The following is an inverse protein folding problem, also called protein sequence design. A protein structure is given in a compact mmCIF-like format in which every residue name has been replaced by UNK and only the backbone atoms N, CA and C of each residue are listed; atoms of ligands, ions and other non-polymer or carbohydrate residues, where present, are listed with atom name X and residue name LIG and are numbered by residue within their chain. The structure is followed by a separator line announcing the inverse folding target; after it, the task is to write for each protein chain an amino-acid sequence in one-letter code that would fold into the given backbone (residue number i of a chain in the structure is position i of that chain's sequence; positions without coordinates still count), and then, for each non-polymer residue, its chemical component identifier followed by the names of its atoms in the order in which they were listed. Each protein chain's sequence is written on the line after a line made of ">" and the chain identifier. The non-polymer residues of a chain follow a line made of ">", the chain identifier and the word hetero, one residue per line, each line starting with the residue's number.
data_IF_922555195468
#
_entry.id   IF_922555195468
#
_cell.length_a   1.000
_cell.length_b   1.000
_cell.length_c   1.000
_cell.angle_alpha   90.00
_cell.angle_beta   90.00
_cell.angle_gamma   90.00
#
_symmetry.space_group_name_H-M   'P 1'
#
loop_
_entity.id
_entity.type
_entity.pdbx_description
1 polymer ?
#
# COMPACT_ATOMS: atom_id res chain seq x y z
N UNK A 1 -37.01 -12.95 3.20
CA UNK A 1 -36.94 -12.47 1.49
C UNK A 1 -35.50 -13.59 1.03
N UNK A 2 -36.02 -13.91 -0.24
CA UNK A 2 -35.18 -14.26 -1.13
C UNK A 2 -34.12 -15.34 -0.36
N UNK A 3 -33.82 -16.22 0.25
CA UNK A 3 -33.19 -17.15 0.40
C UNK A 3 -32.97 -18.62 -0.49
N UNK A 4 -34.83 -18.64 -1.01
CA UNK A 4 -35.24 -19.67 -2.22
C UNK A 4 -34.50 -19.33 -3.49
N UNK A 5 -34.10 -18.33 -3.90
CA UNK A 5 -33.44 -18.07 -5.01
C UNK A 5 -32.10 -18.51 -5.39
N UNK A 6 -31.21 -17.92 -4.13
CA UNK A 6 -30.04 -18.79 -4.43
C UNK A 6 -29.76 -20.05 -4.54
N UNK A 7 -30.25 -20.48 -3.46
CA UNK A 7 -30.58 -22.55 -3.58
C UNK A 7 -30.89 -22.70 -4.70
N UNK A 8 -31.49 -22.34 -5.38
CA UNK A 8 -32.38 -22.96 -6.95
C UNK A 8 -31.67 -22.48 -7.91
N UNK A 9 -30.96 -21.66 -7.63
CA UNK A 9 -29.96 -21.08 -9.00
C UNK A 9 -28.48 -22.04 -8.89
N UNK A 10 -27.99 -22.13 -7.77
CA UNK A 10 -27.38 -23.30 -7.11
C UNK A 10 -27.49 -24.42 -7.79
N UNK A 11 -28.73 -24.90 -6.89
CA UNK A 11 -29.04 -26.35 -7.80
C UNK A 11 -29.20 -26.60 -9.27
N UNK A 12 -29.86 -25.89 -10.42
CA UNK A 12 -29.66 -25.22 -11.68
C UNK A 12 -28.12 -25.55 -12.22
N UNK A 13 -27.03 -24.94 -11.41
CA UNK A 13 -25.53 -25.10 -11.90
C UNK A 13 -24.80 -26.15 -11.41
N UNK A 14 -25.33 -27.08 -10.86
CA UNK A 14 -25.21 -28.35 -10.09
C UNK A 14 -24.46 -28.44 -8.99
N UNK A 15 -24.36 -27.09 -8.24
CA UNK A 15 -23.47 -27.07 -7.28
C UNK A 15 -24.17 -27.98 -6.02
N UNK A 16 -22.87 -29.17 -5.13
CA UNK A 16 -23.70 -29.50 -4.01
C UNK A 16 -22.60 -29.49 -3.00
N UNK A 17 -22.85 -29.35 -1.65
CA UNK A 17 -22.06 -29.21 -0.32
C UNK A 17 -22.55 -31.06 -0.14
N UNK A 18 -20.84 -31.24 0.34
CA UNK A 18 -20.76 -32.61 0.89
C UNK A 18 -20.78 -32.30 2.76
N UNK A 19 -20.21 -31.50 2.70
CA UNK A 19 -19.71 -30.99 4.53
C UNK A 19 -20.15 -29.74 4.89
N UNK A 20 -21.10 -29.92 5.98
CA UNK A 20 -21.41 -28.04 6.17
C UNK A 20 -20.49 -27.71 7.24
N UNK A 21 -19.66 -26.66 7.37
CA UNK A 21 -19.18 -25.97 8.52
C UNK A 21 -20.24 -25.00 9.03
N UNK A 22 -20.91 -25.14 10.40
CA UNK A 22 -22.07 -24.61 11.29
C UNK A 22 -21.62 -23.35 11.22
N UNK A 23 -20.23 -22.61 10.74
CA UNK A 23 -20.08 -21.18 11.38
C UNK A 23 -19.97 -20.62 9.97
N UNK A 24 -19.62 -21.20 8.82
CA UNK A 24 -20.14 -20.30 7.56
C UNK A 24 -21.75 -20.24 7.54
N UNK A 25 -21.99 -21.65 7.93
CA UNK A 25 -23.42 -21.66 7.43
C UNK A 25 -24.43 -20.68 7.96
N UNK A 26 -24.67 -20.50 9.53
CA UNK A 26 -25.07 -20.00 10.26
C UNK A 26 -24.71 -18.13 10.75
N UNK A 27 -23.36 -17.73 10.40
CA UNK A 27 -22.79 -16.42 10.39
C UNK A 27 -22.45 -15.96 8.83
N UNK A 28 -21.86 -16.33 7.84
CA UNK A 28 -20.94 -15.81 6.88
C UNK A 28 -22.43 -15.89 5.76
N UNK A 29 -23.18 -16.89 5.64
CA UNK A 29 -24.11 -17.66 4.24
C UNK A 29 -24.96 -16.64 4.43
N UNK A 30 -25.99 -16.83 5.33
CA UNK A 30 -27.16 -15.02 5.84
C UNK A 30 -26.64 -14.08 5.34
N UNK A 31 -25.79 -13.24 5.42
CA UNK A 31 -25.58 -12.26 4.68
C UNK A 31 -24.96 -12.19 3.68
N UNK A 32 -25.16 -12.99 2.68
CA UNK A 32 -24.67 -13.19 1.05
C UNK A 32 -25.78 -12.02 0.45
N UNK A 33 -27.51 -12.32 1.16
CA UNK A 33 -28.01 -11.28 0.43
C UNK A 33 -28.19 -9.55 0.57
N UNK A 34 -27.23 -9.26 1.46
CA UNK A 34 -26.76 -7.90 1.91
C UNK A 34 -25.67 -7.34 0.78
N UNK A 35 -24.64 -8.31 -0.15
CA UNK A 35 -23.52 -7.77 -0.43
C UNK A 35 -24.03 -8.16 -2.63
N UNK A 36 -25.15 -8.83 -2.77
CA UNK A 36 -25.45 -9.32 -3.93
C UNK A 36 -26.54 -8.58 -4.51
N UNK A 37 -26.40 -8.06 -5.54
CA UNK A 37 -27.29 -7.32 -6.36
C UNK A 37 -28.71 -8.44 -6.89
N UNK A 38 -29.67 -7.80 -6.79
CA UNK A 38 -31.19 -8.10 -6.90
C UNK A 38 -31.02 -8.67 -8.26
N UNK A 39 -30.28 -8.57 -9.23
CA UNK A 39 -29.93 -9.03 -10.47
C UNK A 39 -29.01 -9.96 -10.55
N UNK A 40 -28.03 -10.17 -10.13
CA UNK A 40 -27.03 -11.11 -9.83
C UNK A 40 -27.03 -12.93 -9.72
N UNK A 41 -26.87 -13.71 -10.38
CA UNK A 41 -27.05 -14.99 -10.32
C UNK A 41 -25.90 -15.18 -9.13
N UNK A 42 -25.68 -16.08 -8.57
CA UNK A 42 -24.52 -16.62 -7.85
C UNK A 42 -24.89 -17.98 -9.00
N UNK A 43 -23.55 -18.62 -9.68
CA UNK A 43 -23.25 -19.72 -10.02
C UNK A 43 -22.78 -20.56 -9.49
N UNK A 44 -21.71 -20.44 -8.41
CA UNK A 44 -21.17 -21.39 -7.23
C UNK A 44 -20.79 -20.76 -5.95
N UNK A 45 -20.66 -21.38 -5.26
CA UNK A 45 -19.61 -21.37 -3.45
C UNK A 45 -18.97 -22.26 -3.39
N UNK A 46 -17.85 -21.59 -2.91
CA UNK A 46 -17.01 -22.52 -1.97
C UNK A 46 -16.67 -22.14 -0.61
N UNK A 47 -16.65 -23.13 0.31
CA UNK A 47 -16.50 -22.83 1.62
C UNK A 47 -14.68 -23.20 1.94
N UNK A 48 -14.46 -22.15 2.56
CA UNK A 48 -12.61 -22.39 2.41
C UNK A 48 -12.54 -21.50 3.86
N UNK A 49 -11.16 -21.88 4.31
CA UNK A 49 -10.28 -21.23 5.48
C UNK A 49 -8.91 -20.86 4.79
N UNK A 50 -8.41 -19.57 5.44
CA UNK A 50 -7.53 -18.82 5.09
C UNK A 50 -6.00 -19.37 5.60
N UNK A 51 -5.37 -19.69 5.03
CA UNK A 51 -3.85 -20.49 5.09
C UNK A 51 -3.12 -18.98 5.38
N UNK A 52 -2.26 -19.27 6.68
CA UNK A 52 -1.05 -18.23 6.91
C UNK A 52 0.05 -18.73 6.45
N UNK A 53 1.08 -17.98 5.92
CA UNK A 53 2.13 -17.87 5.13
C UNK A 53 3.27 -19.10 5.54
N UNK A 54 2.91 -19.59 7.01
CA UNK A 54 3.56 -21.10 7.01
C UNK A 54 3.33 -22.07 6.23
N UNK A 55 1.63 -22.02 6.04
CA UNK A 55 0.56 -22.81 5.08
C UNK A 55 0.20 -23.70 6.44
N UNK A 56 -0.53 -22.70 7.35
CA UNK A 56 -1.03 -23.46 8.56
C UNK A 56 -2.57 -22.94 8.38
N UNK A 57 -3.37 -23.20 8.88
CA UNK A 57 -5.01 -23.04 8.82
C UNK A 57 -5.39 -21.87 10.23
N UNK A 58 -5.67 -20.75 9.61
CA UNK A 58 -5.22 -19.38 9.75
C UNK A 58 -7.34 -19.54 10.96
N UNK A 59 -7.75 -18.76 11.59
CA UNK A 59 -9.37 -18.82 12.77
C UNK A 59 -9.70 -18.30 11.44
N UNK A 60 -9.84 -17.71 10.29
CA UNK A 60 -10.35 -16.81 9.33
C UNK A 60 -11.11 -17.49 8.09
N UNK A 61 -12.79 -17.94 8.40
CA UNK A 61 -13.28 -18.65 7.20
C UNK A 61 -13.92 -17.64 6.56
N UNK A 62 -13.73 -18.62 5.44
CA UNK A 62 -13.89 -17.30 3.82
C UNK A 62 -14.62 -18.30 2.95
N UNK A 63 -16.18 -17.86 2.70
CA UNK A 63 -17.28 -18.09 1.43
C UNK A 63 -16.27 -17.08 0.36
N UNK A 64 -16.25 -18.13 -0.92
CA UNK A 64 -16.46 -17.37 -2.02
C UNK A 64 -17.64 -17.67 -2.85
N UNK A 65 -17.80 -17.00 -3.04
CA UNK A 65 -19.25 -16.57 -4.22
C UNK A 65 -18.66 -16.73 -5.84
N UNK A 66 -19.13 -17.50 -6.61
CA UNK A 66 -19.06 -16.87 -8.23
C UNK A 66 -20.45 -16.36 -8.59
N UNK A 67 -20.23 -15.18 -9.42
CA UNK A 67 -21.39 -15.08 -10.18
C UNK A 67 -21.02 -15.11 -11.39
N UNK A 68 -22.11 -14.70 -12.67
CA UNK A 68 -21.70 -14.14 -13.74
C UNK A 68 -21.10 -13.28 -13.86
N UNK A 69 -20.39 -12.72 -13.07
CA UNK A 69 -19.25 -11.34 -13.59
C UNK A 69 -18.40 -11.36 -12.89
N UNK A 70 -18.78 -11.89 -11.32
CA UNK A 70 -17.38 -11.78 -10.44
C UNK A 70 -17.14 -12.79 -9.40
N UNK A 71 -16.28 -12.87 -8.60
CA UNK A 71 -16.04 -13.23 -7.61
C UNK A 71 -16.08 -12.36 -6.15
N UNK A 72 -17.11 -12.19 -5.37
CA UNK A 72 -17.75 -12.40 -3.92
C UNK A 72 -16.34 -13.27 -3.12
N UNK A 73 -15.50 -12.59 -1.99
CA UNK A 73 -15.41 -12.89 -0.90
C UNK A 73 -15.67 -12.68 0.66
N UNK A 74 -16.21 -13.49 1.08
CA UNK A 74 -16.95 -13.01 2.78
C UNK A 74 -16.03 -13.55 3.40
N UNK A 75 -15.34 -12.79 4.30
CA UNK A 75 -14.32 -13.26 5.30
C UNK A 75 -14.63 -13.07 7.10
N UNK A 76 -14.51 -13.75 7.64
CA UNK A 76 -14.84 -13.92 9.22
C UNK A 76 -13.65 -14.67 10.19
N UNK A 77 -13.32 -13.94 11.17
CA UNK A 77 -12.58 -14.90 12.09
C UNK A 77 -13.55 -15.45 13.12
N UNK A 78 -13.34 -16.94 13.36
CA UNK A 78 -13.86 -17.25 14.11
C UNK A 78 -13.66 -16.88 15.86
N UNK A 79 -12.62 -16.71 16.28
CA UNK A 79 -12.22 -15.98 17.32
C UNK A 79 -11.96 -14.37 18.00
N UNK A 80 -12.13 -13.75 16.64
CA UNK A 80 -12.58 -12.02 17.19
C UNK A 80 -13.96 -11.74 16.67
N UNK A 81 -14.55 -11.41 18.05
CA UNK A 81 -16.02 -11.15 18.02
C UNK A 81 -15.94 -9.32 17.22
N UNK A 82 -15.63 -9.73 16.16
CA UNK A 82 -15.74 -8.67 15.21
C UNK A 82 -17.83 -8.39 14.13
N UNK A 83 -18.30 -7.78 15.02
CA UNK A 83 -20.04 -7.69 14.41
C UNK A 83 -19.39 -7.76 12.45
N UNK A 84 -18.70 -7.44 12.16
CA UNK A 84 -18.37 -6.97 10.58
C UNK A 84 -17.54 -7.67 9.72
N UNK A 85 -18.47 -8.47 8.60
CA UNK A 85 -17.84 -9.38 7.86
C UNK A 85 -17.23 -8.55 6.43
N UNK A 86 -15.61 -8.94 6.48
CA UNK A 86 -15.08 -7.99 5.87
C UNK A 86 -15.15 -9.17 3.97
N UNK A 87 -15.61 -8.00 3.55
CA UNK A 87 -16.14 -8.35 2.13
C UNK A 87 -14.78 -7.73 0.88
N UNK A 88 -14.64 -8.88 -0.36
CA UNK A 88 -13.88 -8.40 -1.52
C UNK A 88 -14.13 -8.77 -2.48
N UNK A 89 -14.37 -7.84 -3.63
CA UNK A 89 -14.82 -8.58 -4.90
C UNK A 89 -13.20 -8.59 -5.77
N UNK A 90 -13.36 -9.46 -6.54
CA UNK A 90 -12.95 -10.03 -7.77
C UNK A 90 -13.49 -9.60 -9.26
N UNK A 91 -13.13 -8.63 -9.98
CA UNK A 91 -13.67 -9.49 -10.97
C UNK A 91 -13.12 -10.35 -12.34
N UNK A 92 -13.95 -10.69 -13.04
CA UNK A 92 -12.91 -12.06 -13.26
C UNK A 92 -11.87 -11.77 -14.42
N UNK A 93 -12.37 -10.99 -15.22
CA UNK A 93 -10.59 -10.22 -15.91
C UNK A 93 -9.09 -9.81 -14.83
N UNK A 94 -9.83 -9.81 -13.67
CA UNK A 94 -8.42 -9.33 -12.92
C UNK A 94 -7.62 -10.58 -12.26
N UNK A 95 -8.59 -11.48 -12.74
CA UNK A 95 -7.90 -13.41 -12.13
C UNK A 95 -7.21 -13.84 -13.45
N UNK A 96 -5.38 -13.47 -12.71
CA UNK A 96 -4.63 -14.07 -13.31
C UNK A 96 -3.98 -15.48 -13.50
N UNK A 97 -4.30 -15.99 -12.51
CA UNK A 97 -4.23 -17.15 -11.83
C UNK A 97 -5.44 -17.87 -11.04
N UNK A 98 -5.50 -19.33 -11.42
CA UNK A 98 -6.22 -20.35 -10.59
C UNK A 98 -5.65 -21.53 -10.59
N UNK A 99 -5.66 -21.81 -9.32
CA UNK A 99 -5.18 -23.56 -9.28
C UNK A 99 -6.14 -24.36 -8.36
N UNK A 100 -5.76 -25.17 -8.40
CA UNK A 100 -6.34 -26.43 -7.43
C UNK A 100 -5.67 -27.26 -7.02
N UNK A 101 -4.83 -27.32 -6.24
CA UNK A 101 -4.13 -28.77 -5.30
C UNK A 101 -4.75 -29.53 -4.27
N UNK A 102 -4.21 -30.79 -4.24
CA UNK A 102 -4.51 -31.71 -3.26
C UNK A 102 -4.01 -31.07 -1.71
N UNK A 103 -4.71 -30.94 -0.76
CA UNK A 103 -3.99 -30.10 0.52
C UNK A 103 -2.81 -31.12 1.36
N UNK A 104 -2.60 -30.28 1.79
CA UNK A 104 -0.68 -30.67 2.26
C UNK A 104 -1.30 -31.08 4.08
N UNK A 105 -2.45 -30.35 4.50
CA UNK A 105 -3.18 -29.98 5.68
C UNK A 105 -3.88 -31.31 6.20
N UNK A 106 -4.81 -31.75 5.34
CA UNK A 106 -6.04 -32.46 5.62
C UNK A 106 -6.44 -33.37 4.39
N UNK A 107 -6.33 -34.64 4.95
CA UNK A 107 -6.42 -35.34 3.72
C UNK A 107 -8.16 -35.67 2.80
N UNK A 108 -8.10 -35.64 2.08
CA UNK A 108 -9.73 -35.52 1.85
C UNK A 108 -10.31 -33.71 1.47
N UNK A 109 -8.79 -32.62 1.47
CA UNK A 109 -9.35 -31.42 1.18
C UNK A 109 -8.44 -30.96 0.07
N UNK A 110 -9.00 -30.07 -0.60
CA UNK A 110 -7.66 -29.30 -1.77
C UNK A 110 -7.90 -27.99 -1.41
N UNK A 111 -6.94 -27.24 -1.60
CA UNK A 111 -6.53 -25.93 -1.83
C UNK A 111 -6.96 -25.36 -2.99
N UNK A 112 -7.72 -23.78 -3.01
CA UNK A 112 -7.69 -23.15 -3.73
C UNK A 112 -6.66 -22.13 -3.73
N UNK A 113 -5.65 -21.98 -5.39
CA UNK A 113 -4.72 -21.16 -4.97
C UNK A 113 -5.27 -20.31 -5.88
N UNK A 114 -5.10 -18.65 -6.06
CA UNK A 114 -5.12 -17.77 -6.90
C UNK A 114 -4.95 -16.91 -6.91
N UNK A 115 -4.31 -15.98 -7.68
CA UNK A 115 -3.94 -14.36 -7.96
C UNK A 115 -5.02 -13.38 -8.89
N UNK A 116 -5.49 -12.62 -7.80
CA UNK A 116 -6.41 -11.52 -8.29
C UNK A 116 -5.92 -10.13 -8.22
N UNK A 117 -5.66 -8.84 -9.30
CA UNK A 117 -4.81 -7.84 -8.41
C UNK A 117 -4.10 -7.86 -7.98
N UNK A 118 -3.07 -8.94 -8.44
CA UNK A 118 -1.61 -9.00 -8.17
C UNK A 118 -1.12 -9.49 -6.82
N UNK A 119 -2.22 -9.99 -6.12
CA UNK A 119 -2.09 -10.35 -4.72
C UNK A 119 -2.29 -12.12 -4.89
N UNK A 120 -1.75 -12.75 -4.17
CA UNK A 120 -2.01 -14.50 -4.22
C UNK A 120 -2.72 -14.41 -3.20
N UNK A 121 -3.97 -15.41 -3.26
CA UNK A 121 -4.26 -15.89 -2.41
C UNK A 121 -4.39 -17.56 -2.11
N UNK A 122 -4.64 -17.93 -0.85
CA UNK A 122 -4.15 -20.11 -0.61
C UNK A 122 -5.47 -20.31 0.08
N UNK A 123 -6.36 -20.86 -0.05
CA UNK A 123 -7.25 -21.10 0.76
C UNK A 123 -7.89 -22.39 0.85
N UNK A 124 -7.83 -23.17 1.93
CA UNK A 124 -8.22 -24.24 2.13
C UNK A 124 -9.43 -24.81 2.13
N UNK A 125 -10.00 -26.03 1.00
CA UNK A 125 -11.51 -26.19 1.59
C UNK A 125 -11.74 -27.04 2.71
N UNK A 126 -13.33 -26.59 2.70
CA UNK A 126 -13.80 -27.69 4.27
C UNK A 126 -15.00 -28.33 3.18
N UNK A 127 -15.50 -28.33 2.34
CA UNK A 127 -15.70 -29.05 1.27
C UNK A 127 -15.15 -29.45 0.09
N UNK A 128 -14.83 -30.24 -0.54
CA UNK A 128 -14.26 -30.73 -1.63
C UNK A 128 -15.20 -30.85 -2.85
N UNK A 129 -16.30 -30.75 -2.44
CA UNK A 129 -17.29 -31.03 -3.68
C UNK A 129 -17.30 -29.11 -4.54
N UNK A 130 -17.98 -29.07 -3.12
CA UNK A 130 -18.47 -27.29 -3.68
C UNK A 130 -16.70 -26.66 -4.43
N UNK A 131 -15.96 -27.05 -3.72
CA UNK A 131 -14.71 -25.91 -3.92
C UNK A 131 -13.95 -26.45 -5.48
N UNK A 132 -14.15 -27.65 -6.03
CA UNK A 132 -14.04 -28.43 -7.43
C UNK A 132 -15.01 -27.43 -8.40
N UNK A 133 -16.24 -27.61 -7.92
CA UNK A 133 -17.06 -27.12 -8.86
C UNK A 133 -16.96 -25.99 -8.84
N UNK A 134 -16.22 -25.10 -7.29
CA UNK A 134 -16.31 -23.55 -7.94
C UNK A 134 -14.76 -23.39 -8.40
N UNK A 135 -14.12 -24.23 -8.89
CA UNK A 135 -12.45 -24.01 -9.47
C UNK A 135 -13.71 -24.38 -11.03
N UNK A 136 -13.88 -25.46 -11.41
CA UNK A 136 -14.38 -26.07 -12.51
C UNK A 136 -15.16 -24.39 -13.20
N UNK A 137 -15.97 -23.72 -12.55
CA UNK A 137 -17.08 -23.25 -13.05
C UNK A 137 -16.69 -21.45 -12.98
N UNK A 138 -15.27 -21.19 -12.20
CA UNK A 138 -14.76 -20.00 -12.50
C UNK A 138 -13.71 -20.09 -13.70
N UNK A 139 -13.00 -20.84 -13.53
CA UNK A 139 -12.26 -21.40 -15.36
C UNK A 139 -13.17 -21.17 -16.26
N UNK A 140 -14.64 -21.90 -16.14
CA UNK A 140 -15.28 -21.82 -17.03
C UNK A 140 -15.57 -19.99 -17.72
N UNK A 141 -16.09 -19.30 -16.67
CA UNK A 141 -16.00 -18.16 -16.62
C UNK A 141 -15.13 -16.74 -17.26
N UNK A 142 -13.84 -17.68 -16.72
CA UNK A 142 -12.92 -16.52 -17.00
C UNK A 142 -12.26 -17.14 -18.38
N UNK A 143 -12.35 -18.49 -19.03
CA UNK A 143 -12.63 -18.93 -20.86
C UNK A 143 -13.65 -18.01 -21.42
N UNK A 144 -14.86 -17.82 -21.08
CA UNK A 144 -15.72 -16.88 -21.61
C UNK A 144 -15.62 -15.86 -21.54
N UNK A 145 -15.42 -15.49 -20.40
CA UNK A 145 -14.71 -13.93 -20.64
C UNK A 145 -13.81 -13.46 -21.63
N UNK A 146 -12.09 -14.26 -21.65
CA UNK A 146 -11.63 -14.53 -22.98
C UNK A 146 -11.61 -14.77 -24.18
N UNK A 147 -12.97 -15.08 -24.52
CA UNK A 147 -13.13 -15.88 -26.18
C UNK A 147 -14.04 -14.51 -26.23
N UNK A 148 -14.67 -13.16 -25.28
CA UNK A 148 -15.05 -12.56 -25.75
C UNK A 148 -13.99 -11.25 -25.86
N UNK A 149 -12.71 -11.62 -25.33
CA UNK A 149 -11.74 -10.34 -25.08
C UNK A 149 -11.01 -10.60 -26.03
N UNK A 150 -10.37 -10.82 -27.03
CA UNK A 150 -8.83 -11.09 -27.88
C UNK A 150 -8.00 -10.89 -27.42
N UNK A 151 -7.59 -11.48 -25.57
CA UNK A 151 -6.16 -11.01 -24.99
C UNK A 151 -5.76 -12.68 -24.47
N UNK A 152 -4.72 -13.24 -25.26
CA UNK A 152 -4.06 -14.66 -24.91
C UNK A 152 -3.38 -14.72 -23.75
N UNK A 153 -3.56 -15.75 -22.53
CA UNK A 153 -3.30 -15.30 -21.63
C UNK A 153 -1.89 -16.88 -22.12
N UNK A 154 -0.83 -16.76 -21.30
CA UNK A 154 0.64 -17.31 -21.36
C UNK A 154 0.44 -18.32 -20.15
N UNK A 155 -0.27 -19.29 -20.29
CA UNK A 155 -0.22 -19.95 -18.93
C UNK A 155 1.05 -20.62 -18.10
N UNK A 156 1.41 -20.22 -17.78
CA UNK A 156 2.94 -20.48 -16.88
C UNK A 156 2.56 -22.17 -16.92
N UNK A 157 4.23 -22.86 -17.30
CA UNK A 157 3.86 -24.87 -17.34
C UNK A 157 3.79 -25.13 -15.59
N UNK A 158 2.87 -25.69 -15.39
CA UNK A 158 2.77 -26.84 -14.37
C UNK A 158 4.20 -26.93 -13.26
N UNK A 159 5.29 -27.02 -14.11
CA UNK A 159 6.70 -27.12 -13.53
C UNK A 159 7.19 -26.23 -12.81
N UNK A 160 6.84 -25.06 -12.95
CA UNK A 160 7.39 -23.53 -12.37
C UNK A 160 6.41 -23.48 -10.82
N UNK A 161 5.25 -24.60 -10.54
CA UNK A 161 4.75 -23.94 -9.44
C UNK A 161 4.80 -24.90 -8.04
N UNK A 162 5.98 -25.89 -8.00
CA UNK A 162 6.54 -26.41 -7.01
C UNK A 162 7.24 -24.62 -6.16
N UNK A 163 7.33 -23.98 -6.64
CA UNK A 163 7.39 -22.59 -6.48
C UNK A 163 6.46 -21.30 -5.52
N UNK A 164 5.05 -21.73 -5.77
CA UNK A 164 3.87 -20.95 -5.46
C UNK A 164 4.36 -20.20 -4.00
N UNK A 165 4.82 -21.21 -2.82
CA UNK A 165 5.48 -20.44 -1.96
C UNK A 165 6.72 -19.33 -2.23
N UNK A 166 7.48 -19.41 -3.42
CA UNK A 166 8.65 -19.11 -3.66
C UNK A 166 8.31 -18.27 -4.43
N UNK A 167 7.11 -17.61 -4.89
CA UNK A 167 6.49 -16.29 -5.97
C UNK A 167 6.99 -15.46 -4.85
N UNK A 168 6.03 -15.40 -3.20
CA UNK A 168 6.49 -14.88 -2.49
C UNK A 168 8.22 -14.49 -2.34
N UNK A 169 8.73 -15.09 -2.27
CA UNK A 169 10.38 -15.23 -2.54
C UNK A 169 10.37 -14.69 -4.01
N UNK A 170 10.34 -14.67 -4.82
CA UNK A 170 11.38 -14.19 -6.22
C UNK A 170 10.99 -13.09 -6.23
N UNK A 171 9.90 -12.18 -6.43
CA UNK A 171 9.55 -10.99 -5.70
C UNK A 171 10.69 -10.20 -5.14
N UNK A 172 10.75 -11.23 -3.79
CA UNK A 172 11.54 -10.88 -2.65
C UNK A 172 13.33 -11.09 -2.86
N UNK A 173 13.43 -12.08 -3.96
CA UNK A 173 14.52 -12.49 -4.34
C UNK A 173 15.85 -11.58 -5.38
N UNK A 174 14.64 -10.98 -6.27
CA UNK A 174 15.47 -9.72 -6.96
C UNK A 174 15.66 -8.27 -6.18
N UNK A 175 14.53 -8.47 -4.86
CA UNK A 175 14.24 -7.63 -3.66
C UNK A 175 15.81 -7.91 -2.61
N UNK A 176 16.33 -9.46 -2.62
CA UNK A 176 17.39 -9.50 -1.80
C UNK A 176 18.50 -8.74 -1.44
N UNK A 177 19.08 -8.07 -3.30
CA UNK A 177 20.02 -7.16 -3.11
C UNK A 177 19.48 -5.85 -2.92
N UNK A 178 18.14 -5.55 -2.68
CA UNK A 178 17.79 -4.27 -2.19
C UNK A 178 17.17 -4.09 -0.88
N UNK A 179 17.15 -5.53 -0.60
CA UNK A 179 16.45 -5.45 1.03
C UNK A 179 18.03 -5.02 2.31
N UNK A 180 19.12 -5.17 1.98
CA UNK A 180 19.82 -4.47 3.01
C UNK A 180 19.82 -2.46 2.88
N UNK A 181 19.10 -2.14 1.91
CA UNK A 181 18.69 -0.98 1.51
C UNK A 181 17.41 -0.41 2.36
N UNK A 182 16.64 -1.70 1.73
CA UNK A 182 14.84 -1.43 2.38
C UNK A 182 15.06 -1.90 4.03
N UNK A 183 15.66 -2.58 4.98
CA UNK A 183 15.54 -2.98 6.18
C UNK A 183 16.33 -1.35 6.93
N UNK A 184 17.48 -0.26 6.74
CA UNK A 184 17.33 0.20 6.96
C UNK A 184 16.38 1.66 7.35
N UNK A 185 15.46 1.61 6.16
CA UNK A 185 14.35 2.01 5.82
C UNK A 185 13.02 1.41 7.02
N UNK A 186 13.02 0.18 6.75
CA UNK A 186 11.65 0.13 7.51
C UNK A 186 12.16 0.11 9.38
N UNK A 187 13.38 0.14 9.62
CA UNK A 187 13.90 0.30 11.23
C UNK A 187 13.70 1.63 11.40
N UNK A 188 13.49 2.78 10.30
CA UNK A 188 13.21 4.14 10.70
C UNK A 188 11.47 4.34 10.60
N UNK A 189 10.97 3.24 10.02
CA UNK A 189 9.52 3.32 9.22
C UNK A 189 8.45 2.97 10.28
N UNK A 190 8.46 1.86 11.01
CA UNK A 190 7.63 0.60 12.07
C UNK A 190 7.84 1.43 12.98
N UNK A 191 8.89 2.15 13.89
CA UNK A 191 8.30 3.33 15.09
C UNK A 191 6.96 3.82 14.68
N UNK A 192 6.11 4.06 15.97
CA UNK A 192 5.05 5.35 15.41
C UNK A 192 6.57 6.86 15.24
N UNK A 193 6.73 6.68 14.19
CA UNK A 193 7.87 8.14 14.01
C UNK A 193 7.11 9.39 13.61
N UNK A 194 7.16 10.33 14.01
CA UNK A 194 6.96 11.23 13.12
C UNK A 194 6.64 11.47 11.77
N UNK A 195 7.70 10.99 10.73
CA UNK A 195 7.32 10.60 9.72
C UNK A 195 5.97 10.18 9.06
N UNK A 196 5.43 9.25 9.84
CA UNK A 196 4.16 8.72 9.59
C UNK A 196 2.68 9.46 9.52
N UNK A 197 2.80 10.53 9.88
CA UNK A 197 1.77 11.50 10.13
C UNK A 197 1.76 12.78 9.55
N UNK A 198 0.73 13.18 8.50
CA UNK A 198 1.32 14.40 7.70
C UNK A 198 1.51 15.39 7.92
N UNK A 199 0.71 15.53 9.45
CA UNK A 199 1.35 17.15 10.65
C UNK A 199 2.64 17.01 10.70
N UNK A 200 2.77 16.10 11.19
CA UNK A 200 4.44 15.53 11.71
C UNK A 200 5.52 16.34 10.94
N UNK A 201 4.88 15.37 9.65
CA UNK A 201 5.87 15.71 8.39
C UNK A 201 5.50 17.49 8.04
N UNK A 202 4.87 17.79 8.05
CA UNK A 202 4.68 19.52 7.68
C UNK A 202 5.36 20.31 8.73
N UNK A 203 5.47 19.71 9.83
CA UNK A 203 6.25 20.59 11.00
C UNK A 203 7.69 20.29 10.80
N UNK A 204 8.38 19.17 10.95
CA UNK A 204 9.57 18.65 10.27
C UNK A 204 9.80 19.46 9.07
N UNK A 205 9.36 19.48 7.88
CA UNK A 205 9.54 20.70 6.85
C UNK A 205 9.85 21.91 7.28
N UNK A 206 9.11 22.83 8.07
CA UNK A 206 8.90 23.67 8.89
C UNK A 206 10.14 23.89 9.58
N UNK A 207 10.31 23.12 10.40
CA UNK A 207 11.52 23.18 11.29
C UNK A 207 12.97 23.05 10.50
N UNK A 208 13.24 22.15 8.92
CA UNK A 208 14.36 22.45 8.23
C UNK A 208 14.50 23.42 7.63
N UNK A 209 13.46 24.04 7.15
CA UNK A 209 13.83 25.59 6.77
C UNK A 209 13.68 26.36 7.49
N UNK A 210 13.14 27.03 9.04
CA UNK A 210 13.89 27.38 9.46
C UNK A 210 14.87 27.29 10.29
N UNK A 211 15.29 26.55 10.35
CA UNK A 211 16.91 26.27 10.63
C UNK A 211 17.98 26.92 10.01
N UNK A 212 17.34 27.06 8.32
CA UNK A 212 18.04 27.87 7.48
C UNK A 212 18.09 28.76 8.03
N UNK A 213 16.83 30.14 7.98
CA UNK A 213 17.00 31.04 8.76
C UNK A 213 17.46 31.67 9.45
N UNK A 214 17.84 30.44 10.26
CA UNK A 214 18.96 30.86 11.32
C UNK A 214 20.11 30.92 11.10
N UNK A 215 20.75 30.22 10.25
CA UNK A 215 21.95 29.84 9.61
C UNK A 215 22.19 30.51 9.00
N UNK A 216 21.49 31.04 8.18
CA UNK A 216 21.86 32.52 7.23
C UNK A 216 21.75 33.65 7.92
N UNK A 217 21.14 34.00 8.63
CA UNK A 217 21.22 35.06 9.57
C UNK A 217 22.32 34.89 10.69
N UNK A 218 23.23 34.14 11.05
CA UNK A 218 24.68 33.57 11.48
C UNK A 218 25.41 34.36 10.16
N UNK A 219 25.58 33.72 9.40
CA UNK A 219 26.30 33.98 8.11
C UNK A 219 26.53 35.37 7.79
N UNK A 220 25.09 36.39 7.74
CA UNK A 220 24.93 37.57 7.72
C UNK A 220 25.53 38.54 8.90
N UNK A 221 25.82 37.78 10.31
CA UNK A 221 26.22 39.00 11.50
C UNK A 221 27.65 38.60 11.81
N UNK A 222 28.47 37.30 10.52
CA UNK A 222 29.94 37.21 10.34
C UNK A 222 30.39 38.04 9.24
N UNK A 223 29.40 38.57 8.40
CA UNK A 223 30.32 38.78 7.39
C UNK A 223 31.52 40.51 6.78
N UNK A 224 30.66 40.99 7.82
CA UNK A 224 32.05 42.17 8.20
C UNK A 224 32.95 41.50 9.22
N UNK A 225 33.53 40.08 9.40
CA UNK A 225 34.61 39.79 10.39
C UNK A 225 35.74 39.40 9.47
N UNK A 226 37.15 40.20 9.55
CA UNK A 226 37.86 39.73 9.15
C UNK A 226 38.60 38.24 9.91
N UNK A 227 39.29 37.44 8.63
CA UNK A 227 40.34 36.38 8.77
C UNK A 227 40.21 35.34 10.00
N UNK A 228 39.64 34.40 9.10
CA UNK A 228 40.15 32.80 9.74
C UNK A 228 38.68 32.79 10.11
N UNK A 229 38.43 33.08 11.27
CA UNK A 229 37.05 33.03 12.25
C UNK A 229 35.63 33.40 11.82
N UNK A 230 35.98 34.22 10.50
CA UNK A 230 34.54 34.24 9.40
C UNK A 230 34.66 32.74 8.81
N UNK A 231 35.46 32.68 7.86
CA UNK A 231 35.63 31.48 6.96
C UNK A 231 35.18 29.76 7.62
N UNK A 232 35.93 29.73 9.11
CA UNK A 232 35.72 28.59 9.78
C UNK A 232 34.32 28.69 10.36
N UNK A 233 33.39 29.91 10.64
CA UNK A 233 32.16 29.91 11.15
C UNK A 233 31.39 29.58 9.61
N UNK A 234 31.30 30.22 8.39
CA UNK A 234 30.72 30.44 6.89
C UNK A 234 31.09 28.56 7.03
N UNK A 235 32.88 28.10 6.86
CA UNK A 235 32.19 26.39 6.27
C UNK A 235 31.83 25.52 7.48
N UNK A 236 31.34 26.18 8.81
CA UNK A 236 30.63 25.52 10.23
C UNK A 236 29.26 25.05 9.49
N UNK A 237 28.79 26.44 9.11
CA UNK A 237 27.54 26.86 9.04
C UNK A 237 27.31 26.28 7.85
N UNK A 238 27.61 25.82 7.05
CA UNK A 238 27.49 25.53 5.64
C UNK A 238 27.44 23.95 5.54
N UNK A 239 28.10 23.65 6.74
CA UNK A 239 28.49 22.30 7.12
C UNK A 239 26.87 21.59 7.88
N UNK A 240 26.46 22.53 8.83
CA UNK A 240 24.90 22.59 9.62
C UNK A 240 24.30 22.45 8.37
N UNK A 241 23.94 23.31 7.64
CA UNK A 241 22.82 23.67 7.16
C UNK A 241 22.80 22.80 5.76
N UNK A 242 23.62 22.26 5.12
CA UNK A 242 24.09 20.84 4.52
C UNK A 242 23.31 19.82 5.38
N UNK A 243 23.33 19.32 6.66
CA UNK A 243 22.98 18.26 7.04
C UNK A 243 21.22 18.23 6.95
N UNK A 244 20.71 19.32 7.16
CA UNK A 244 19.13 19.97 7.26
C UNK A 244 19.07 19.94 6.41
N UNK A 245 19.67 20.18 5.08
CA UNK A 245 18.57 20.18 3.73
C UNK A 245 18.67 19.10 3.50
N UNK A 246 19.83 17.79 3.24
CA UNK A 246 19.68 15.87 3.57
C UNK A 246 18.31 15.84 4.12
N UNK A 247 18.23 16.23 5.67
CA UNK A 247 17.08 15.81 6.16
C UNK A 247 16.19 16.50 5.49
N UNK A 248 15.58 17.57 5.41
CA UNK A 248 14.74 18.28 4.64
C UNK A 248 14.00 17.62 2.82
N UNK A 249 15.47 17.09 2.50
CA UNK A 249 15.28 16.54 1.28
C UNK A 249 14.35 15.05 1.42
N UNK A 250 15.00 14.59 2.52
CA UNK A 250 14.13 13.23 2.87
C UNK A 250 12.97 13.23 3.65
N UNK A 251 12.84 14.13 4.46
CA UNK A 251 11.38 14.82 4.65
C UNK A 251 10.46 14.83 3.75
N UNK A 252 10.77 15.62 2.41
CA UNK A 252 10.02 16.43 1.65
C UNK A 252 9.70 14.98 0.54
N UNK A 253 10.54 13.64 0.16
CA UNK A 253 10.06 12.87 -0.47
C UNK A 253 9.36 11.89 -0.04
N UNK A 254 9.33 11.95 1.17
CA UNK A 254 8.73 10.70 2.16
C UNK A 254 6.60 11.36 2.10
N UNK A 255 6.63 13.10 2.20
CA UNK A 255 5.82 13.59 2.33
C UNK A 255 4.89 13.67 0.90
N UNK A 256 6.08 14.03 -0.55
CA UNK A 256 5.24 13.31 -2.16
C UNK A 256 4.62 12.03 -2.11
N UNK A 257 5.48 11.02 -1.90
CA UNK A 257 5.28 9.88 -1.67
C UNK A 257 3.85 9.34 -0.50
N UNK A 258 3.86 10.41 0.40
CA UNK A 258 2.37 9.86 1.08
C UNK A 258 1.10 10.92 0.53
N UNK A 259 1.62 11.89 -0.12
CA UNK A 259 0.46 12.68 -1.00
C UNK A 259 -0.17 11.52 -2.10
N UNK A 260 1.04 10.80 -2.39
CA UNK A 260 0.95 10.02 -4.07
C UNK A 260 0.33 9.06 -3.98
N UNK A 261 0.36 8.41 -2.64
CA UNK A 261 -0.21 6.97 -1.93
C UNK A 261 -1.44 7.16 -1.40
N UNK A 262 -2.38 8.20 -1.40
CA UNK A 262 -3.62 8.94 -1.09
C UNK A 262 -4.58 8.96 -2.70
N UNK A 263 -4.65 9.26 -3.60
CA UNK A 263 -4.82 9.60 -5.09
C UNK A 263 -5.43 10.87 -4.46
N UNK A 264 -5.01 11.92 -4.26
CA UNK A 264 -5.35 13.00 -4.03
C UNK A 264 -4.48 14.64 -4.54
N UNK A 265 -4.22 14.05 -6.04
CA UNK A 265 -3.80 15.10 -6.75
C UNK A 265 -4.75 16.52 -6.41
N UNK A 266 -4.17 17.04 -5.68
CA UNK A 266 -4.41 18.13 -4.63
C UNK A 266 -3.24 19.52 -4.98
N UNK A 267 -3.66 20.67 -5.06
CA UNK A 267 -2.58 21.64 -4.68
C UNK A 267 -1.61 21.36 -3.87
N UNK A 268 -1.89 20.17 -2.94
CA UNK A 268 -0.49 19.94 -1.81
C UNK A 268 0.26 19.18 -2.38
N UNK A 269 0.29 18.81 -3.64
CA UNK A 269 1.53 17.49 -4.26
C UNK A 269 2.22 18.90 -4.79
N UNK A 270 1.65 19.89 -5.32
CA UNK A 270 2.28 21.03 -6.06
C UNK A 270 3.03 21.91 -5.46
N UNK A 271 2.56 22.27 -4.39
CA UNK A 271 3.34 22.97 -2.94
C UNK A 271 4.34 22.07 -2.64
N UNK A 272 4.36 20.93 -2.32
CA UNK A 272 5.29 19.88 -2.03
C UNK A 272 5.89 19.89 -2.53
N UNK A 273 6.10 19.92 -4.61
CA UNK A 273 7.04 20.15 -5.23
C UNK A 273 8.02 21.06 -5.36
N UNK A 274 7.61 22.45 -4.57
CA UNK A 274 7.78 24.19 -4.71
C UNK A 274 8.80 23.66 -3.56
N UNK A 275 8.68 22.96 -2.57
CA UNK A 275 9.47 23.35 -0.85
C UNK A 275 10.57 22.36 -1.27
N UNK A 276 10.00 21.16 -2.52
CA UNK A 276 11.06 20.45 -2.46
C UNK A 276 12.74 20.75 -3.74
N UNK A 277 12.12 21.59 -4.37
CA UNK A 277 12.81 22.20 -5.84
C UNK A 277 13.56 22.96 -4.27
N UNK A 278 13.09 23.97 -3.34
CA UNK A 278 13.56 24.97 -2.31
C UNK A 278 15.15 24.31 -2.01
N UNK A 279 14.33 22.97 -1.45
CA UNK A 279 15.36 22.24 -0.61
C UNK A 279 16.98 21.66 -1.65
N UNK A 280 16.48 21.77 -2.65
CA UNK A 280 17.47 21.15 -3.89
C UNK A 280 18.55 22.65 -4.04
N UNK A 281 17.91 23.64 -4.12
CA UNK A 281 18.40 25.04 -4.19
C UNK A 281 19.48 25.22 -3.29
N UNK A 282 18.76 24.76 -2.01
CA UNK A 282 19.49 25.55 -0.50
C UNK A 282 20.23 24.14 -0.32
N UNK A 283 20.65 22.82 -0.92
CA UNK A 283 21.79 21.69 -0.94
C UNK A 283 22.84 22.80 -1.60
N UNK A 284 22.69 23.22 -3.11
CA UNK A 284 23.93 23.43 -3.42
C UNK A 284 24.15 24.95 -3.35
N UNK A 285 23.41 25.45 -2.47
CA UNK A 285 23.81 26.85 -1.53
C UNK A 285 24.85 26.20 -0.40
N UNK A 286 24.67 25.46 0.11
CA UNK A 286 25.53 25.01 1.31
C UNK A 286 26.80 24.15 0.98
N UNK A 287 26.30 23.67 -0.57
CA UNK A 287 27.95 22.99 -0.70
C UNK A 287 29.10 24.21 -1.19
N UNK A 288 28.26 25.50 -1.76
CA UNK A 288 29.24 26.29 -1.93
C UNK A 288 29.61 27.37 -0.81
N UNK A 289 28.93 27.26 0.36
CA UNK A 289 29.65 27.80 0.88
C UNK A 289 30.69 26.70 2.04
N UNK A 290 30.67 25.78 1.61
CA UNK A 290 31.58 24.56 2.27
C UNK A 290 32.55 24.53 1.35
N UNK A 291 32.76 24.90 -0.35
CA UNK A 291 34.02 24.63 -0.69
C UNK A 291 34.57 25.95 -1.42
N UNK A 292 33.65 26.69 -1.53
CA UNK A 292 34.33 28.48 -1.87
C UNK A 292 34.52 28.89 -1.02
N UNK A 293 33.82 29.02 -0.02
CA UNK A 293 33.70 30.02 1.25
C UNK A 293 32.76 31.06 0.91
N UNK A 294 32.06 31.34 -0.27
CA UNK A 294 31.61 31.94 -1.00
C UNK A 294 30.38 32.51 0.18
N UNK A 295 29.93 33.13 1.11
CA UNK A 295 29.23 33.85 1.34
C UNK A 295 29.49 35.38 0.59
N UNK A 296 28.35 35.73 -0.24
CA UNK A 296 28.48 36.49 -1.02
C UNK A 296 27.10 37.23 -0.41
N UNK A 297 27.10 38.61 0.15
CA UNK A 297 25.94 38.85 0.52
C UNK A 297 24.22 38.89 -0.38
N UNK A 298 24.75 38.68 -1.72
CA UNK A 298 23.89 38.48 -2.37
C UNK A 298 23.36 36.41 -2.49
N UNK A 299 24.10 35.87 -2.35
CA UNK A 299 24.16 34.08 -1.81
C UNK A 299 23.19 34.40 -0.48
N UNK A 300 23.63 35.45 0.71
CA UNK A 300 22.59 35.09 1.77
C UNK A 300 21.24 35.21 1.68
N UNK A 301 20.70 36.45 0.62
CA UNK A 301 19.93 37.33 0.56
C UNK A 301 19.29 35.98 -0.12
N UNK A 302 19.68 35.34 -1.14
CA UNK A 302 18.64 34.21 -1.73
C UNK A 302 18.57 33.21 -0.91
N UNK A 303 19.59 32.86 -0.26
CA UNK A 303 18.93 31.65 0.97
C UNK A 303 18.01 32.31 1.53
N UNK A 304 17.95 33.10 2.53
CA UNK A 304 17.01 33.78 3.24
C UNK A 304 15.63 33.91 2.41
N UNK A 305 15.29 34.58 1.53
CA UNK A 305 14.36 34.75 0.39
C UNK A 305 13.78 33.27 0.11
N UNK A 306 14.87 32.27 0.28
CA UNK A 306 14.20 30.96 -0.48
C UNK A 306 13.47 30.12 0.78
N UNK A 307 14.34 30.30 2.27
CA UNK A 307 14.05 29.93 3.16
C UNK A 307 12.88 30.35 3.79
N UNK A 308 12.51 31.51 3.50
CA UNK A 308 10.73 32.31 4.15
C UNK A 308 10.28 31.68 2.78
N UNK A 309 9.75 31.69 2.20
CA UNK A 309 8.66 31.16 0.60
C UNK A 309 8.76 29.22 1.11
N UNK A 310 9.64 28.76 1.47
CA UNK A 310 9.39 27.18 2.20
C UNK A 310 8.42 26.94 3.40
N UNK A 311 9.33 28.13 4.25
CA UNK A 311 8.87 27.95 5.49
C UNK A 311 7.09 28.64 5.21
N UNK A 312 6.94 29.70 4.55
CA UNK A 312 5.37 30.14 4.22
C UNK A 312 4.80 28.88 3.87
N UNK A 313 4.98 28.34 2.70
CA UNK A 313 4.71 27.44 1.95
C UNK A 313 4.11 26.27 2.39
N UNK A 314 5.37 25.92 3.49
CA UNK A 314 4.83 24.95 4.21
C UNK A 314 4.17 24.83 5.24
N UNK A 315 4.03 26.34 6.35
CA UNK A 315 3.02 26.83 6.93
C UNK A 315 1.47 27.01 6.26
N UNK A 316 1.42 27.49 5.02
CA UNK A 316 -0.08 27.58 4.80
C UNK A 316 -0.92 25.79 4.53
N UNK A 317 0.12 24.85 4.27
CA UNK A 317 -0.03 24.04 3.72
C UNK A 317 -0.73 23.36 5.10
N UNK A 318 -0.10 23.54 6.32
CA UNK A 318 -0.60 23.03 7.85
C UNK A 318 -1.71 23.80 7.99
N UNK A 319 -1.98 25.41 8.06
CA UNK A 319 -2.89 26.03 8.36
C UNK A 319 -3.91 25.53 7.82
N UNK A 320 -4.15 24.84 6.29
CA UNK A 320 -5.16 23.98 5.58
C UNK A 320 -5.70 23.29 6.10
N UNK A 321 -4.44 22.30 6.51
CA UNK A 321 -4.80 20.45 6.97
C UNK A 321 -5.25 20.85 8.08
N UNK A 322 -4.80 21.96 8.79
CA UNK A 322 -5.97 22.22 10.51
C UNK A 322 -7.15 22.68 10.34
N UNK A 323 -7.55 23.48 9.35
CA UNK A 323 -8.64 23.95 9.22
C UNK A 323 -9.76 22.92 8.92
N UNK A 324 -9.21 21.84 7.57
CA UNK A 324 -10.64 21.21 6.96
C UNK A 324 -10.33 19.76 8.08
N UNK A 325 -9.82 19.81 9.02
CA UNK A 325 -9.81 18.72 10.17
C UNK A 325 -10.50 18.95 11.18
N UNK A 326 -10.39 20.43 11.65
CA UNK A 326 -11.28 20.90 12.48
C UNK A 326 -12.82 20.99 12.16
N UNK A 327 -13.24 21.49 10.94
CA UNK A 327 -14.32 21.66 10.40
C UNK A 327 -15.45 20.59 9.83
N UNK A 328 -14.61 19.46 10.53
CA UNK A 328 -15.33 18.04 10.45
C UNK A 328 -16.04 17.14 11.59
#
# INVERSE_FOLDING_TARGET
>A
METSTIEKDLAKSGWSILKKDPFIKDNILPQLYLYLNEKEKVESLAWTRKTNEKGELTATYVLLVLTEKRILALSKNSIVDDSEIRQKWFDIDEIKFLEMENSNIRVGSIRINFIANGVGYALESIDEKSSKHFVDWTEKAIKNFKLNHAHTMTYPKSDNLKNLQKIELTHKTKSKKQNREHVFANYIFDHPSLIKSNPAMQILLFACSFVWLIVESVVSATFDKDGFVASVTIRGTGIFSLVWTILGLIVSIYYIINIWKKDKLEINVILALIVSIGFIFLFVLSILQITVSLSSINMTYIGIFTSLIMSSTTGIIFAKDFIERNNK
#
